data_IF_993233335964
#
_entry.id   IF_993233335964
#
_cell.length_a   1.000
_cell.length_b   1.000
_cell.length_c   1.000
_cell.angle_alpha   90.00
_cell.angle_beta   90.00
_cell.angle_gamma   90.00
#
_symmetry.space_group_name_H-M   'P 1'
#
loop_
_entity.id
_entity.type
_entity.pdbx_description
1 polymer ?
#
# COMPACT_ATOMS: atom_id res chain seq x y z
N UNK A 1 -11.80 -2.68 38.17
CA UNK A 1 -11.61 -1.01 37.08
C UNK A 1 -10.79 -0.06 37.60
N UNK A 2 -9.71 0.15 37.26
CA UNK A 2 -8.69 1.40 37.35
C UNK A 2 -9.44 2.81 38.17
N UNK A 3 -9.10 2.90 38.82
CA UNK A 3 -9.87 4.55 39.66
C UNK A 3 -8.90 5.56 38.89
N UNK A 4 -10.49 6.16 37.56
CA UNK A 4 -9.59 7.64 36.81
C UNK A 4 -9.16 8.93 37.58
N UNK A 5 -8.02 9.38 37.44
CA UNK A 5 -7.32 10.94 37.88
C UNK A 5 -7.24 12.03 36.94
N UNK A 6 -7.84 13.12 37.56
CA UNK A 6 -7.62 14.25 36.71
C UNK A 6 -6.37 14.29 36.09
N UNK A 7 -5.53 14.27 35.16
CA UNK A 7 -4.32 14.74 34.71
C UNK A 7 -4.40 16.34 33.79
N UNK A 8 -3.63 16.51 33.02
CA UNK A 8 -2.84 17.67 31.65
C UNK A 8 -3.73 17.26 30.49
N UNK A 9 -4.01 16.12 30.17
CA UNK A 9 -4.34 15.63 29.33
C UNK A 9 -5.50 14.52 29.41
N UNK A 10 -6.29 14.85 30.17
CA UNK A 10 -7.59 14.81 30.74
C UNK A 10 -7.79 13.63 31.83
N UNK A 11 -8.69 13.00 31.60
CA UNK A 11 -8.68 11.59 32.53
C UNK A 11 -8.04 10.34 32.38
N UNK A 12 -7.19 9.89 33.03
CA UNK A 12 -6.56 8.58 32.90
C UNK A 12 -6.46 7.87 34.47
N UNK A 13 -6.33 6.07 33.89
CA UNK A 13 -5.81 5.43 34.93
C UNK A 13 -4.60 5.94 35.81
N UNK A 14 -4.91 5.56 37.37
CA UNK A 14 -3.98 6.20 38.38
C UNK A 14 -2.36 5.80 38.17
N UNK A 15 -2.35 4.62 37.20
CA UNK A 15 -1.22 4.49 36.96
C UNK A 15 -0.36 4.71 36.17
N UNK A 16 -1.33 4.96 35.13
CA UNK A 16 -0.47 5.82 33.82
C UNK A 16 0.06 6.89 34.17
N UNK A 17 1.88 7.14 33.88
CA UNK A 17 2.35 7.86 33.78
C UNK A 17 2.00 9.01 32.69
N UNK A 18 2.51 10.68 32.86
CA UNK A 18 2.05 11.72 31.72
C UNK A 18 3.40 12.06 31.66
N UNK A 19 3.87 11.85 30.05
CA UNK A 19 5.59 11.69 29.36
C UNK A 19 5.15 12.80 28.24
N UNK A 20 6.61 13.37 27.67
CA UNK A 20 6.76 13.85 26.51
C UNK A 20 6.70 12.84 25.48
N UNK A 21 6.49 13.21 24.39
CA UNK A 21 6.43 12.16 23.20
C UNK A 21 8.54 12.12 22.75
N UNK A 22 9.00 13.05 23.41
CA UNK A 22 10.72 13.10 23.09
C UNK A 22 11.10 12.06 24.29
N UNK A 23 10.31 12.15 25.59
CA UNK A 23 11.01 11.01 26.36
C UNK A 23 10.64 9.35 26.04
N UNK A 24 9.65 9.22 24.72
CA UNK A 24 9.51 7.90 24.35
C UNK A 24 9.90 7.56 22.88
N UNK A 25 10.42 8.49 21.64
CA UNK A 25 10.72 8.34 21.21
C UNK A 25 11.35 9.26 20.12
N UNK A 26 12.23 9.29 19.40
CA UNK A 26 13.15 10.37 19.21
C UNK A 26 12.52 10.75 17.71
N UNK A 27 12.01 12.52 17.80
CA UNK A 27 11.47 12.95 16.82
C UNK A 27 12.42 13.60 15.86
N UNK A 28 12.56 13.53 15.05
CA UNK A 28 13.97 14.40 14.18
C UNK A 28 13.26 14.67 12.84
N UNK A 29 14.12 16.12 12.35
CA UNK A 29 13.25 16.49 11.46
C UNK A 29 14.78 16.05 9.83
N UNK A 30 13.90 15.58 9.25
CA UNK A 30 14.99 14.65 8.16
C UNK A 30 15.45 15.82 7.59
N UNK A 31 15.00 17.07 7.43
CA UNK A 31 15.75 18.23 7.01
C UNK A 31 15.84 19.40 7.24
N UNK A 32 16.68 19.46 8.67
CA UNK A 32 16.81 20.74 9.69
C UNK A 32 17.26 22.24 8.79
N UNK A 33 18.06 21.99 7.83
CA UNK A 33 18.42 22.81 7.03
C UNK A 33 17.44 24.01 6.08
N UNK A 34 16.11 23.02 6.25
CA UNK A 34 14.80 23.31 5.05
C UNK A 34 15.41 24.14 3.71
N UNK A 35 16.72 24.25 3.51
CA UNK A 35 17.48 24.65 2.09
C UNK A 35 16.52 23.58 0.68
N UNK A 36 16.04 23.87 -0.28
CA UNK A 36 16.09 23.50 -1.42
C UNK A 36 16.96 22.57 -1.50
N UNK A 37 17.17 20.92 -1.83
CA UNK A 37 17.44 20.21 -2.07
C UNK A 37 17.89 20.49 -3.74
N UNK A 38 19.18 20.39 -3.96
CA UNK A 38 20.20 20.29 -5.68
C UNK A 38 18.69 19.80 -6.18
N UNK A 39 17.90 19.52 -7.11
CA UNK A 39 16.93 19.00 -8.20
C UNK A 39 18.38 18.21 -9.09
N UNK A 40 18.26 17.16 -9.35
CA UNK A 40 18.63 16.68 -10.65
C UNK A 40 18.43 15.49 -11.47
N UNK A 41 18.22 15.04 -12.82
CA UNK A 41 17.40 14.28 -13.29
C UNK A 41 18.43 12.78 -13.19
N UNK A 42 17.56 11.60 -13.10
CA UNK A 42 17.55 10.02 -12.70
C UNK A 42 18.17 10.28 -11.10
N UNK A 43 18.11 11.08 -10.48
CA UNK A 43 18.03 10.93 -8.56
C UNK A 43 17.02 10.34 -7.93
N UNK A 44 17.31 10.47 -6.71
CA UNK A 44 16.09 9.65 -5.75
C UNK A 44 15.49 10.34 -5.23
N UNK A 45 14.11 9.61 -5.03
CA UNK A 45 12.56 10.41 -4.60
C UNK A 45 12.83 11.08 -3.59
N UNK A 46 12.45 12.65 -3.66
CA UNK A 46 12.31 13.24 -2.18
C UNK A 46 10.76 13.40 -2.05
N UNK A 47 10.52 12.39 -0.49
CA UNK A 47 9.00 12.30 -0.59
C UNK A 47 8.37 13.09 0.61
N UNK A 48 7.70 13.81 0.39
CA UNK A 48 6.60 14.58 1.15
C UNK A 48 5.49 13.77 1.89
N UNK A 49 5.11 14.26 2.92
CA UNK A 49 3.86 13.76 3.81
C UNK A 49 2.66 13.09 2.75
N UNK A 50 2.42 14.05 1.72
CA UNK A 50 1.58 13.87 0.74
C UNK A 50 1.88 12.79 -0.39
N UNK A 51 3.31 11.92 -0.43
CA UNK A 51 3.70 11.36 -1.29
C UNK A 51 3.49 9.68 -1.09
N UNK A 52 3.32 9.85 0.23
CA UNK A 52 3.85 8.57 1.21
C UNK A 52 2.33 8.50 1.65
N UNK A 53 1.91 7.07 1.64
CA UNK A 53 0.31 6.38 1.82
C UNK A 53 0.61 5.96 3.12
N UNK A 54 -0.22 5.18 3.89
CA UNK A 54 -0.75 4.91 5.51
C UNK A 54 0.07 3.62 5.57
N UNK A 55 0.52 2.86 4.38
CA UNK A 55 1.14 1.63 4.54
C UNK A 55 2.43 2.08 4.50
N UNK A 56 3.44 2.86 3.89
CA UNK A 56 4.54 3.21 3.97
C UNK A 56 5.13 3.50 2.23
N UNK A 57 4.02 2.84 1.07
CA UNK A 57 4.04 3.39 -0.33
C UNK A 57 4.18 4.79 -0.93
N UNK A 58 5.70 4.83 -1.09
CA UNK A 58 6.12 6.14 -1.90
C UNK A 58 5.30 5.93 -3.10
N UNK A 59 4.59 7.35 -3.95
CA UNK A 59 4.43 7.72 -5.31
C UNK A 59 5.81 8.39 -6.01
N UNK A 60 6.47 7.55 -6.21
CA UNK A 60 7.66 7.78 -7.15
C UNK A 60 7.59 8.94 -8.31
N UNK A 61 6.56 8.19 -9.31
CA UNK A 61 7.08 8.92 -10.35
C UNK A 61 6.12 10.51 -10.70
N UNK A 62 6.01 11.20 -8.99
CA UNK A 62 5.30 12.25 -8.74
C UNK A 62 6.81 13.24 -7.81
N UNK A 63 7.40 12.55 -6.92
CA UNK A 63 8.25 12.88 -6.41
C UNK A 63 9.72 13.72 -6.81
N UNK A 64 9.91 14.99 -6.32
CA UNK A 64 11.36 15.34 -6.93
C UNK A 64 12.51 14.51 -6.86
N UNK A 65 13.51 14.15 -7.61
CA UNK A 65 14.58 13.53 -7.64
C UNK A 65 16.06 14.57 -7.46
N UNK A 66 16.61 14.14 -6.13
CA UNK A 66 17.38 14.66 -5.55
C UNK A 66 18.82 14.02 -5.83
N UNK A 67 20.35 14.65 -5.51
CA UNK A 67 21.47 13.99 -5.88
C UNK A 67 21.90 12.67 -4.70
N UNK A 68 22.26 11.96 -4.79
CA UNK A 68 22.67 10.96 -4.25
C UNK A 68 23.54 11.57 -2.75
N UNK A 69 23.98 12.41 -2.53
CA UNK A 69 25.45 13.23 -2.18
C UNK A 69 23.90 13.95 -0.55
N UNK A 70 22.94 14.34 -1.17
CA UNK A 70 21.80 14.68 -0.08
C UNK A 70 21.32 13.29 0.24
N UNK A 71 21.05 12.33 -0.12
CA UNK A 71 20.33 10.89 0.93
C UNK A 71 21.37 10.49 1.57
N UNK A 72 22.79 10.26 1.16
CA UNK A 72 23.85 10.35 1.90
C UNK A 72 23.95 10.61 3.12
N UNK A 73 23.38 12.19 3.50
CA UNK A 73 23.44 13.17 4.16
C UNK A 73 22.18 12.67 5.20
N UNK A 74 21.66 12.73 4.92
CA UNK A 74 19.86 12.16 5.61
C UNK A 74 20.22 11.00 6.24
N UNK A 75 20.45 10.16 5.41
CA UNK A 75 20.61 8.68 5.44
C UNK A 75 22.04 8.31 6.78
N UNK A 76 22.76 9.25 7.35
CA UNK A 76 23.72 9.27 8.33
C UNK A 76 23.15 10.12 9.26
N UNK A 77 22.17 11.10 9.14
CA UNK A 77 21.40 11.49 10.45
C UNK A 77 20.33 10.90 11.28
N UNK A 78 19.90 9.58 11.03
CA UNK A 78 18.67 8.86 10.98
C UNK A 78 18.54 7.43 10.45
N UNK A 79 18.12 6.33 11.25
CA UNK A 79 17.71 5.00 10.40
C UNK A 79 16.09 5.11 10.44
N UNK A 80 15.44 4.69 9.28
CA UNK A 80 14.18 4.06 9.01
C UNK A 80 14.19 2.81 9.16
N UNK A 81 13.69 2.48 10.33
CA UNK A 81 13.14 0.94 10.53
C UNK A 81 11.70 0.66 10.24
N UNK A 82 10.95 -0.90 10.29
CA UNK A 82 9.68 -1.20 10.62
C UNK A 82 8.75 -0.35 11.58
N UNK A 83 9.34 0.04 12.22
CA UNK A 83 8.53 1.05 13.43
C UNK A 83 8.69 2.30 13.01
N UNK A 84 9.41 2.80 12.13
CA UNK A 84 9.78 4.32 11.83
C UNK A 84 8.74 5.02 11.82
N UNK A 85 7.71 6.20 12.04
CA UNK A 85 6.67 7.01 11.75
C UNK A 85 6.78 8.30 11.17
N UNK A 86 6.12 8.18 10.26
CA UNK A 86 5.79 9.93 9.41
C UNK A 86 4.50 10.54 10.44
N UNK A 87 5.04 11.66 10.73
CA UNK A 87 3.93 12.17 11.35
C UNK A 87 4.12 13.47 10.43
N UNK A 88 2.93 13.73 9.81
CA UNK A 88 2.74 15.73 9.28
C UNK A 88 2.88 16.53 9.92
N UNK A 89 3.46 17.58 9.05
CA UNK A 89 4.19 18.95 10.07
C UNK A 89 3.82 20.04 9.25
N UNK A 90 3.63 20.20 8.02
CA UNK A 90 3.43 21.33 7.43
C UNK A 90 2.28 20.76 5.87
N UNK A 91 0.99 21.56 5.96
CA UNK A 91 0.09 21.27 5.07
C UNK A 91 -0.56 20.37 5.75
N UNK A 92 -0.53 19.19 5.64
CA UNK A 92 -1.02 17.90 5.94
C UNK A 92 -0.96 17.97 7.68
N UNK A 93 -0.89 18.24 8.43
CA UNK A 93 -0.42 18.08 10.23
C UNK A 93 -1.32 17.06 10.34
N UNK A 94 -0.78 16.31 10.87
CA UNK A 94 -1.42 15.36 11.90
C UNK A 94 -1.64 13.94 11.05
N UNK A 95 -1.16 13.87 9.72
CA UNK A 95 -1.50 12.64 8.87
C UNK A 95 -0.33 11.42 9.16
N UNK A 96 -0.36 10.40 9.46
CA UNK A 96 0.30 9.45 10.37
C UNK A 96 0.51 8.25 9.38
N UNK A 97 1.87 7.96 8.60
CA UNK A 97 2.25 7.12 7.73
C UNK A 97 3.20 6.23 8.69
N UNK A 98 3.23 5.13 7.97
CA UNK A 98 4.40 4.17 8.21
C UNK A 98 5.36 4.53 7.12
N UNK A 99 6.91 4.50 8.38
CA UNK A 99 7.90 4.71 7.18
C UNK A 99 8.63 3.21 6.73
N UNK A 100 9.32 2.94 5.78
CA UNK A 100 9.77 1.31 5.42
C UNK A 100 10.78 2.18 4.79
N UNK A 101 11.86 0.25 4.66
CA UNK A 101 13.07 0.30 3.83
C UNK A 101 12.00 -0.07 2.10
N UNK A 102 12.95 0.61 1.42
CA UNK A 102 12.41 0.28 0.24
C UNK A 102 13.65 -0.47 -0.63
N UNK A 103 13.09 -0.68 -1.26
CA UNK A 103 14.35 -2.14 -2.39
C UNK A 103 14.83 -0.38 -3.22
N UNK A 104 14.78 0.73 -3.47
CA UNK A 104 15.48 1.53 -4.04
C UNK A 104 15.52 3.05 -2.24
N UNK A 105 16.22 3.98 -2.41
CA UNK A 105 16.75 4.85 -1.60
C UNK A 105 16.03 6.02 -1.65
N UNK A 106 15.66 6.85 -0.55
CA UNK A 106 14.84 7.67 -0.63
C UNK A 106 14.86 8.75 0.10
N UNK A 107 14.90 10.05 0.29
CA UNK A 107 14.89 11.16 1.37
C UNK A 107 13.52 11.53 1.46
N UNK A 108 13.45 12.36 2.97
CA UNK A 108 12.89 12.67 3.17
C UNK A 108 12.39 14.07 3.82
N UNK A 109 11.30 14.84 2.82
CA UNK A 109 11.49 16.29 3.22
C UNK A 109 10.90 16.69 3.90
N UNK A 110 10.72 17.97 4.71
CA UNK A 110 10.32 18.69 5.63
C UNK A 110 9.24 18.72 6.57
N UNK A 111 8.05 17.86 5.26
CA UNK A 111 7.09 18.50 5.34
C UNK A 111 6.32 17.26 6.44
N UNK A 112 7.20 16.46 6.87
CA UNK A 112 6.87 15.10 8.17
C UNK A 112 8.30 15.79 8.92
N UNK A 113 7.67 15.02 10.21
CA UNK A 113 8.76 14.23 11.11
C UNK A 113 9.04 12.78 10.96
N UNK A 114 10.12 12.53 11.41
CA UNK A 114 10.10 11.10 11.52
C UNK A 114 10.39 10.63 12.59
N UNK A 115 9.56 9.75 13.30
CA UNK A 115 9.09 9.01 14.89
C UNK A 115 9.56 7.98 15.10
N UNK A 116 10.49 8.01 15.52
CA UNK A 116 11.38 6.58 15.77
C UNK A 116 11.54 6.22 17.17
N UNK A 117 9.79 4.80 17.61
CA UNK A 117 10.19 4.58 19.27
C UNK A 117 11.33 4.16 19.95
N UNK A 118 11.72 4.53 21.26
CA UNK A 118 12.86 4.12 21.79
C UNK A 118 12.73 2.75 22.39
N UNK A 119 13.80 2.05 22.59
CA UNK A 119 13.67 0.80 23.28
C UNK A 119 12.83 0.31 24.06
N UNK A 120 12.40 1.28 25.26
CA UNK A 120 12.04 1.14 26.33
C UNK A 120 10.26 1.49 26.28
N UNK A 121 9.54 1.47 24.76
CA UNK A 121 8.29 1.72 24.62
C UNK A 121 7.64 0.53 23.80
N UNK A 122 6.22 0.45 23.69
CA UNK A 122 6.16 -0.99 22.36
C UNK A 122 6.02 0.42 21.52
N UNK A 123 6.67 0.17 20.30
CA UNK A 123 6.57 0.96 18.87
C UNK A 123 5.61 0.88 18.38
N UNK A 124 4.67 -0.44 18.55
CA UNK A 124 3.11 -0.21 17.63
C UNK A 124 2.13 0.37 18.89
N UNK A 125 2.52 1.00 19.80
CA UNK A 125 1.59 1.55 21.00
C UNK A 125 1.78 2.84 20.41
N UNK A 126 3.21 3.26 20.33
CA UNK A 126 3.31 4.80 19.78
C UNK A 126 3.00 4.90 18.40
N UNK A 127 3.16 4.10 17.61
CA UNK A 127 2.12 4.25 16.63
C UNK A 127 0.40 4.80 16.73
N UNK A 128 0.18 3.95 17.58
CA UNK A 128 -1.41 3.96 17.96
C UNK A 128 -1.99 5.46 18.66
N UNK A 129 -0.94 5.88 19.65
CA UNK A 129 -0.90 7.06 20.30
C UNK A 129 -0.87 8.51 19.67
N UNK A 130 0.04 7.99 18.68
CA UNK A 130 0.26 9.53 17.68
C UNK A 130 -0.94 9.59 16.84
N UNK A 131 -2.15 8.79 16.79
CA UNK A 131 -3.37 8.82 15.78
C UNK A 131 -4.43 9.11 16.75
N UNK A 132 -4.19 8.94 18.00
CA UNK A 132 -5.07 9.41 18.89
C UNK A 132 -5.58 11.09 19.09
N UNK A 133 -7.18 11.13 18.59
CA UNK A 133 -7.91 12.57 18.73
C UNK A 133 -7.27 13.28 20.06
N UNK A 134 -6.90 12.88 21.11
CA UNK A 134 -6.10 14.17 22.26
C UNK A 134 -4.73 14.05 21.34
N UNK A 135 -4.01 13.71 20.82
CA UNK A 135 -2.95 13.82 20.79
C UNK A 135 -2.90 15.11 19.48
N UNK A 136 -3.63 14.88 18.30
CA UNK A 136 -4.02 15.76 17.35
C UNK A 136 -4.32 16.72 18.19
N UNK A 137 -5.14 16.93 19.29
CA UNK A 137 -5.74 18.07 19.30
C UNK A 137 -5.19 19.34 19.99
N UNK A 138 -3.72 18.21 20.69
CA UNK A 138 -2.58 18.74 21.27
C UNK A 138 -1.60 19.65 20.59
N UNK A 139 -1.17 18.71 19.46
CA UNK A 139 -0.99 19.63 18.07
C UNK A 139 -1.63 20.72 17.30
N UNK A 140 -3.20 20.67 17.52
CA UNK A 140 -3.01 21.82 16.67
C UNK A 140 -3.09 22.82 17.67
N UNK A 141 -3.06 22.56 19.01
CA UNK A 141 -2.94 23.92 19.78
C UNK A 141 -1.73 24.48 20.08
N UNK A 142 -0.98 23.43 19.22
CA UNK A 142 0.69 24.51 19.14
C UNK A 142 0.97 24.67 17.96
N UNK A 143 0.04 24.91 16.75
CA UNK A 143 0.15 25.17 15.20
C UNK A 143 0.17 26.77 14.92
N UNK A 144 1.44 26.75 13.74
CA UNK A 144 1.47 28.29 13.50
C UNK A 144 0.98 28.72 12.10
N UNK A 145 0.98 29.53 11.70
CA UNK A 145 0.42 29.96 10.32
C UNK A 145 -0.85 29.93 9.99
N UNK A 146 -1.20 30.33 9.19
CA UNK A 146 -3.07 30.14 9.09
C UNK A 146 -2.98 29.74 7.26
N UNK A 147 -2.26 30.41 6.62
CA UNK A 147 -2.12 29.58 4.97
C UNK A 147 -1.42 28.33 5.02
N UNK A 148 -0.49 28.05 5.64
CA UNK A 148 0.46 26.90 5.87
C UNK A 148 0.59 26.56 7.36
N UNK A 149 -0.55 25.93 7.78
CA UNK A 149 -0.41 25.36 9.05
C UNK A 149 0.69 24.51 9.06
N UNK A 150 1.25 24.83 10.60
CA UNK A 150 2.63 24.03 10.65
C UNK A 150 3.42 24.22 12.42
N UNK A 151 3.78 22.72 12.50
CA UNK A 151 3.74 22.34 14.24
C UNK A 151 5.73 22.38 13.88
N UNK A 152 6.40 23.32 15.17
CA UNK A 152 7.98 23.13 14.85
C UNK A 152 7.74 21.50 15.50
N UNK A 153 9.28 21.39 15.35
CA UNK A 153 10.21 19.42 15.61
C UNK A 153 10.21 20.07 16.97
N UNK A 154 10.20 21.14 18.00
CA UNK A 154 10.55 20.99 19.49
C UNK A 154 9.53 21.13 20.01
N UNK A 155 8.35 22.02 19.43
CA UNK A 155 7.22 22.13 20.06
C UNK A 155 6.22 20.38 19.83
N UNK A 156 6.66 19.78 19.06
CA UNK A 156 6.31 18.12 18.52
C UNK A 156 6.65 16.99 19.66
N UNK A 157 7.74 17.41 20.16
CA UNK A 157 8.47 16.74 20.85
C UNK A 157 8.14 16.60 22.41
N UNK A 158 7.63 18.38 22.53
CA UNK A 158 6.68 18.25 24.31
C UNK A 158 5.36 17.92 24.27
N UNK A 159 4.88 17.69 23.25
CA UNK A 159 3.30 16.72 23.63
C UNK A 159 3.44 16.10 24.29
N UNK A 160 2.06 15.97 25.33
CA UNK A 160 2.37 15.06 26.49
C UNK A 160 1.60 14.28 25.80
N UNK A 161 1.72 13.17 26.67
CA UNK A 161 1.44 11.41 26.27
C UNK A 161 1.02 10.60 27.58
N UNK A 162 -0.36 9.54 27.55
CA UNK A 162 0.08 8.78 28.62
C UNK A 162 1.24 7.46 28.61
N UNK A 163 1.64 7.23 29.39
CA UNK A 163 2.65 6.14 29.40
C UNK A 163 2.15 5.12 30.17
N UNK A 164 1.28 4.27 29.98
CA UNK A 164 1.23 2.81 30.95
C UNK A 164 2.08 1.79 30.53
N UNK A 165 1.67 0.59 32.01
CA UNK A 165 2.52 -0.61 32.17
C UNK A 165 3.28 -1.18 30.64
N UNK A 166 4.54 -1.76 30.42
CA UNK A 166 4.56 -1.81 29.08
C UNK A 166 3.52 -3.24 28.65
N UNK A 167 2.41 -3.79 29.48
CA UNK A 167 2.14 -5.07 29.84
C UNK A 167 0.54 -4.72 29.37
N UNK A 168 0.27 -3.33 29.65
CA UNK A 168 -0.91 -2.35 29.21
C UNK A 168 -0.65 -1.88 27.45
N UNK A 169 0.42 -1.86 27.33
CA UNK A 169 1.04 -1.12 26.07
C UNK A 169 0.84 -2.36 24.82
N UNK A 170 1.22 -3.18 25.64
CA UNK A 170 1.38 -4.13 24.63
C UNK A 170 -0.41 -5.08 23.84
N UNK A 171 -1.04 -5.29 25.40
CA UNK A 171 -1.93 -5.30 25.07
C UNK A 171 -3.30 -4.21 23.72
N UNK A 172 -2.90 -3.02 24.58
CA UNK A 172 -3.66 -1.69 23.47
C UNK A 172 -2.86 -1.93 22.16
N UNK A 173 -1.59 -2.17 21.93
CA UNK A 173 -1.16 -2.18 20.41
C UNK A 173 -1.73 -3.44 20.13
N UNK A 174 -1.80 -4.54 20.89
CA UNK A 174 -1.82 -6.18 19.72
C UNK A 174 -3.43 -5.67 19.66
N UNK A 175 -4.61 -5.05 20.39
CA UNK A 175 -6.04 -4.92 20.34
C UNK A 175 -6.02 -4.38 19.11
N UNK A 176 -5.52 -3.41 18.78
CA UNK A 176 -6.11 -1.94 17.43
C UNK A 176 -4.91 -2.72 16.40
N UNK A 177 -3.65 -2.91 16.20
CA UNK A 177 -2.65 -2.97 15.22
C UNK A 177 -3.17 -4.33 14.60
N UNK A 178 -3.69 -5.40 14.97
CA UNK A 178 -3.99 -6.89 14.98
C UNK A 178 -5.16 -6.60 13.25
N UNK A 179 -5.88 -5.41 13.99
CA UNK A 179 -7.14 -4.78 12.72
C UNK A 179 -6.65 -4.40 11.70
N UNK A 180 -5.45 -3.21 12.01
CA UNK A 180 -4.65 -2.37 10.52
C UNK A 180 -3.78 -3.67 9.90
N UNK A 181 -3.55 -4.47 10.75
CA UNK A 181 -2.76 -5.93 9.93
C UNK A 181 -3.52 -6.12 9.16
N UNK A 182 -4.81 -6.37 9.13
CA UNK A 182 -5.99 -7.49 8.74
C UNK A 182 -6.33 -6.69 7.76
N UNK A 183 -6.60 -5.24 7.66
CA UNK A 183 -7.04 -4.24 6.67
C UNK A 183 -6.04 -4.28 5.66
N UNK A 184 -4.51 -4.14 6.20
CA UNK A 184 -3.24 -4.02 5.14
C UNK A 184 -3.12 -5.69 4.39
N UNK A 185 -3.81 -6.35 4.54
CA UNK A 185 -3.52 -7.82 4.30
C UNK A 185 -5.26 -7.58 3.00
N UNK A 186 -5.95 -7.71 3.64
CA UNK A 186 -7.42 -7.75 2.93
C UNK A 186 -6.86 -6.37 1.35
N UNK A 187 -6.74 -5.27 1.73
CA UNK A 187 -6.41 -4.60 0.55
C UNK A 187 -5.33 -4.93 -0.59
N UNK A 188 -4.60 -5.58 0.36
CA UNK A 188 -3.45 -6.16 -0.95
C UNK A 188 -3.85 -7.58 -1.37
N UNK A 189 -4.55 -8.33 -1.10
CA UNK A 189 -5.50 -8.96 -1.75
C UNK A 189 -6.42 -8.72 -2.78
N UNK A 190 -7.40 -7.70 -2.37
CA UNK A 190 -8.49 -7.25 -3.15
C UNK A 190 -7.38 -6.62 -4.63
N UNK A 191 -6.13 -5.94 -4.13
CA UNK A 191 -5.59 -5.51 -5.47
C UNK A 191 -4.74 -6.68 -6.45
N UNK A 192 -4.23 -7.88 -5.85
CA UNK A 192 -4.18 -8.77 -6.81
C UNK A 192 -4.81 -9.75 -7.10
N UNK A 193 -6.00 -9.80 -6.65
CA UNK A 193 -7.40 -10.50 -7.50
C UNK A 193 -7.56 -9.11 -8.66
N UNK A 194 -8.31 -8.00 -8.11
CA UNK A 194 -8.43 -7.17 -9.35
C UNK A 194 -7.08 -7.13 -10.78
N UNK A 195 -6.21 -7.00 -10.07
CA UNK A 195 -4.87 -7.54 -11.28
C UNK A 195 -5.06 -9.22 -12.04
N UNK A 196 -5.17 -10.17 -11.65
CA UNK A 196 -5.90 -11.23 -12.08
C UNK A 196 -6.91 -11.40 -12.69
N UNK A 197 -7.55 -10.25 -12.33
CA UNK A 197 -9.37 -10.74 -13.05
C UNK A 197 -9.03 -9.54 -14.52
N UNK A 198 -8.20 -8.56 -14.32
CA UNK A 198 -7.86 -7.65 -15.55
C UNK A 198 -6.82 -8.23 -16.86
N UNK A 199 -6.31 -9.30 -16.18
CA UNK A 199 -5.41 -9.90 -16.91
C UNK A 199 -5.84 -11.31 -17.62
N UNK A 200 -6.59 -11.94 -16.86
CA UNK A 200 -7.54 -12.67 -17.30
C UNK A 200 -8.84 -12.12 -18.89
N UNK A 201 -9.22 -11.19 -18.20
CA UNK A 201 -10.22 -10.10 -19.32
C UNK A 201 -9.45 -10.14 -20.27
N UNK A 202 -8.37 -9.20 -20.38
CA UNK A 202 -7.15 -9.24 -21.58
C UNK A 202 -7.09 -9.82 -22.39
N UNK A 203 -6.65 -11.32 -21.48
CA UNK A 203 -5.81 -12.47 -22.50
C UNK A 203 -7.28 -12.98 -22.91
N UNK A 204 -9.02 -13.03 -22.49
CA UNK A 204 -9.55 -13.91 -23.01
C UNK A 204 -10.81 -13.34 -24.28
N UNK A 205 -11.00 -11.38 -23.30
CA UNK A 205 -11.15 -11.08 -24.30
C UNK A 205 -10.75 -10.14 -25.13
N UNK A 206 -9.70 -9.36 -24.98
CA UNK A 206 -8.89 -8.32 -25.89
C UNK A 206 -7.77 -9.71 -27.02
N UNK A 207 -7.45 -10.18 -26.11
CA UNK A 207 -6.04 -10.75 -26.93
C UNK A 207 -6.56 -12.26 -27.54
N UNK A 208 -7.66 -12.54 -27.21
CA UNK A 208 -7.87 -13.92 -27.70
C UNK A 208 -7.09 -15.12 -27.28
N UNK A 209 -6.59 -15.14 -26.71
CA UNK A 209 -5.78 -16.35 -26.11
C UNK A 209 -6.00 -17.40 -26.50
N UNK A 210 -7.30 -18.14 -25.70
CA UNK A 210 -7.71 -19.29 -25.96
C UNK A 210 -7.97 -19.61 -27.59
N UNK A 211 -8.61 -18.88 -28.03
CA UNK A 211 -8.90 -18.93 -29.36
C UNK A 211 -7.65 -19.09 -30.25
N UNK A 212 -6.76 -18.03 -30.40
CA UNK A 212 -5.67 -18.23 -30.87
C UNK A 212 -4.64 -19.87 -30.20
N UNK A 213 -4.66 -20.15 -29.41
CA UNK A 213 -4.44 -21.27 -29.37
C UNK A 213 -5.06 -22.67 -29.50
N UNK A 214 -6.03 -22.88 -29.30
CA UNK A 214 -6.95 -23.32 -30.67
C UNK A 214 -6.15 -23.15 -32.14
N UNK A 215 -5.67 -22.42 -32.54
CA UNK A 215 -5.87 -21.78 -33.92
C UNK A 215 -4.56 -22.40 -33.90
N UNK A 216 -3.30 -22.28 -33.18
CA UNK A 216 -2.13 -23.08 -33.35
C UNK A 216 -2.19 -24.21 -33.23
N UNK A 217 -2.97 -25.20 -32.34
CA UNK A 217 -3.17 -26.12 -32.64
C UNK A 217 -3.18 -26.61 -33.48
N UNK A 218 -4.56 -26.59 -34.02
CA UNK A 218 -4.92 -26.68 -35.36
C UNK A 218 -4.55 -26.42 -36.90
N UNK A 219 -3.30 -25.63 -37.14
CA UNK A 219 -2.23 -26.05 -37.80
C UNK A 219 -1.20 -26.62 -37.67
N UNK A 220 -0.84 -26.84 -36.71
CA UNK A 220 -0.66 -27.62 -36.53
C UNK A 220 -0.64 -29.15 -36.27
N UNK A 221 -1.84 -29.19 -37.39
CA UNK A 221 -2.42 -30.92 -37.21
C UNK A 221 -2.87 -31.66 -36.08
N UNK A 222 -3.05 -30.81 -34.94
CA UNK A 222 -2.87 -31.28 -33.67
C UNK A 222 -4.86 -31.90 -33.64
N UNK A 223 -4.87 -33.00 -33.09
CA UNK A 223 -6.38 -33.41 -32.73
C UNK A 223 -7.12 -32.65 -32.01
N UNK A 224 -8.54 -33.06 -31.87
CA UNK A 224 -9.35 -32.22 -31.36
C UNK A 224 -9.43 -32.20 -29.73
N UNK A 225 -8.63 -33.20 -29.10
CA UNK A 225 -8.15 -33.64 -27.88
C UNK A 225 -7.08 -32.45 -27.56
N UNK A 226 -6.03 -32.18 -28.59
CA UNK A 226 -5.12 -31.24 -28.56
C UNK A 226 -5.16 -29.82 -28.45
N UNK A 227 -6.28 -29.36 -29.56
CA UNK A 227 -7.05 -28.57 -29.87
C UNK A 227 -7.51 -27.72 -28.51
N UNK A 228 -8.70 -28.65 -27.58
CA UNK A 228 -8.82 -28.34 -26.17
C UNK A 228 -7.84 -28.08 -25.29
N UNK A 229 -7.26 -28.87 -24.89
CA UNK A 229 -5.86 -28.80 -23.96
C UNK A 229 -5.36 -27.42 -24.27
N UNK A 230 -4.89 -27.25 -25.34
CA UNK A 230 -4.36 -26.01 -25.91
C UNK A 230 -5.29 -24.86 -25.20
N UNK A 231 -6.20 -24.62 -25.68
CA UNK A 231 -7.17 -24.11 -24.82
C UNK A 231 -6.91 -23.31 -23.61
N UNK A 232 -7.37 -24.83 -22.79
CA UNK A 232 -7.26 -24.77 -21.59
C UNK A 232 -5.85 -24.95 -20.49
N UNK A 233 -5.14 -24.65 -21.28
CA UNK A 233 -3.36 -24.08 -21.11
C UNK A 233 -3.57 -22.52 -20.98
N UNK A 234 -4.05 -22.06 -21.79
CA UNK A 234 -4.53 -20.79 -21.95
C UNK A 234 -4.59 -20.09 -20.90
N UNK A 235 -6.31 -20.87 -20.68
CA UNK A 235 -7.55 -20.20 -19.76
C UNK A 235 -6.88 -20.06 -18.52
N UNK A 236 -5.82 -21.59 -18.31
CA UNK A 236 -5.87 -21.80 -16.65
C UNK A 236 -3.82 -21.42 -16.09
N UNK A 237 -3.60 -20.76 -17.42
CA UNK A 237 -1.79 -20.26 -17.60
C UNK A 237 -1.13 -21.74 -17.14
N UNK A 238 -1.77 -23.07 -17.54
CA UNK A 238 -0.83 -23.70 -16.81
C UNK A 238 -0.34 -24.60 -18.37
N UNK A 239 0.91 -25.27 -18.32
CA UNK A 239 1.44 -25.70 -19.28
C UNK A 239 1.12 -27.40 -19.13
N UNK A 240 1.16 -28.10 -20.21
CA UNK A 240 0.23 -29.31 -20.48
C UNK A 240 0.98 -30.92 -19.27
N UNK A 241 1.96 -30.72 -19.05
CA UNK A 241 2.19 -31.28 -17.62
C UNK A 241 1.80 -31.15 -16.51
N UNK A 242 1.46 -29.36 -16.16
CA UNK A 242 0.78 -29.40 -15.15
C UNK A 242 -0.62 -29.58 -14.81
N UNK A 243 -1.34 -29.56 -16.25
CA UNK A 243 -2.88 -30.69 -16.40
C UNK A 243 -2.83 -31.39 -16.12
N UNK A 244 -2.04 -32.02 -16.09
CA UNK A 244 -2.27 -33.52 -15.85
C UNK A 244 -1.81 -34.17 -14.47
N UNK A 245 -1.91 -33.05 -13.61
CA UNK A 245 -2.06 -32.82 -12.33
C UNK A 245 -2.96 -32.82 -11.32
N UNK A 246 -4.15 -31.72 -12.45
CA UNK A 246 -5.29 -31.35 -12.05
C UNK A 246 -6.39 -32.68 -11.57
N UNK A 247 -6.76 -32.05 -10.66
CA UNK A 247 -8.35 -32.81 -10.32
C UNK A 247 -9.51 -33.21 -11.74
N UNK A 248 -9.66 -34.48 -11.60
CA UNK A 248 -10.43 -34.54 -12.27
C UNK A 248 -11.86 -33.51 -13.00
N UNK A 249 -12.65 -32.89 -11.50
CA UNK A 249 -13.38 -31.51 -11.11
C UNK A 249 -12.50 -30.75 -12.06
N UNK A 250 -11.56 -30.24 -11.74
CA UNK A 250 -10.63 -28.84 -11.99
C UNK A 250 -10.60 -28.99 -14.15
N UNK A 251 -10.06 -30.67 -14.07
CA UNK A 251 -10.36 -30.33 -15.85
C UNK A 251 -11.89 -30.34 -16.27
N UNK A 252 -12.38 -30.89 -15.83
CA UNK A 252 -13.83 -31.24 -16.25
C UNK A 252 -14.59 -29.36 -16.20
N UNK A 253 -13.93 -28.63 -15.10
CA UNK A 253 -14.27 -27.37 -15.31
C UNK A 253 -13.62 -26.43 -16.76
N UNK A 254 -12.40 -26.75 -17.22
CA UNK A 254 -11.04 -26.09 -17.84
C UNK A 254 -12.07 -26.41 -19.06
N UNK A 255 -12.65 -27.62 -19.33
CA UNK A 255 -13.02 -28.24 -20.95
C UNK A 255 -14.09 -27.76 -20.80
N UNK A 256 -14.93 -27.23 -20.19
CA UNK A 256 -16.30 -26.38 -19.92
C UNK A 256 -16.32 -25.16 -20.53
N UNK A 257 -14.78 -24.25 -19.70
CA UNK A 257 -14.54 -22.97 -20.40
C UNK A 257 -14.10 -23.09 -21.41
N UNK A 258 -13.18 -23.63 -21.89
CA UNK A 258 -12.58 -23.85 -23.31
C UNK A 258 -13.58 -23.96 -24.64
N UNK A 259 -14.71 -24.46 -24.07
CA UNK A 259 -15.57 -24.90 -25.40
C UNK A 259 -16.31 -23.90 -25.51
N UNK A 260 -16.03 -22.99 -24.78
CA UNK A 260 -16.71 -21.39 -25.18
C UNK A 260 -15.98 -20.35 -26.18
N UNK A 261 -14.61 -21.05 -25.98
CA UNK A 261 -13.94 -20.23 -27.04
C UNK A 261 -13.75 -20.84 -28.94
N UNK A 262 -14.02 -20.26 -29.83
CA UNK A 262 -13.84 -20.75 -30.69
C UNK A 262 -12.79 -21.03 -31.18
N UNK A 263 -12.35 -22.31 -32.45
CA UNK A 263 -11.05 -22.12 -32.87
C UNK A 263 -10.43 -21.13 -34.42
N UNK A 264 -11.23 -20.06 -34.68
CA UNK A 264 -11.49 -19.33 -35.59
C UNK A 264 -11.97 -18.12 -35.42
N UNK A 265 -11.17 -17.24 -36.01
CA UNK A 265 -11.23 -15.85 -35.59
C UNK A 265 -11.74 -15.12 -37.36
N UNK A 266 -13.16 -13.83 -37.01
CA UNK A 266 -13.51 -13.85 -38.73
C UNK A 266 -13.66 -12.23 -38.71
N UNK A 267 -13.32 -11.43 -39.48
CA UNK A 267 -12.89 -10.12 -39.93
C UNK A 267 -14.58 -9.08 -39.39
N UNK A 268 -14.34 -8.24 -38.56
CA UNK A 268 -15.59 -7.19 -38.17
C UNK A 268 -15.00 -6.22 -37.95
N UNK A 269 -15.57 -4.85 -37.91
CA UNK A 269 -15.85 -3.59 -37.76
C UNK A 269 -14.39 -2.94 -36.64
N UNK A 270 -14.19 -4.36 -35.56
CA UNK A 270 -13.48 -3.12 -34.77
C UNK A 270 -11.96 -4.43 -34.81
N UNK A 271 -11.83 -5.18 -36.27
CA UNK A 271 -10.44 -6.01 -36.40
C UNK A 271 -11.40 -6.99 -36.27
N UNK A 272 -10.52 -8.59 -35.99
CA UNK A 272 -10.56 -9.65 -36.16
C UNK A 272 -11.14 -10.12 -34.55
N UNK A 273 -12.07 -11.21 -34.76
CA UNK A 273 -13.43 -11.17 -33.33
C UNK A 273 -13.27 -12.81 -33.71
N UNK A 274 -13.48 -13.65 -32.37
CA UNK A 274 -13.83 -14.99 -32.36
C UNK A 274 -15.03 -15.38 -33.04
N UNK A 275 -15.30 -16.57 -34.01
CA UNK A 275 -16.39 -17.00 -34.61
C UNK A 275 -17.61 -17.35 -34.06
N UNK A 276 -18.73 -16.65 -34.11
CA UNK A 276 -19.88 -16.41 -33.67
C UNK A 276 -20.03 -15.56 -32.84
N UNK A 277 -18.80 -14.30 -32.27
CA UNK A 277 -19.46 -13.25 -31.32
C UNK A 277 -20.05 -12.21 -32.19
N UNK A 278 -20.85 -11.50 -31.83
CA UNK A 278 -21.17 -10.59 -32.92
C UNK A 278 -21.34 -9.17 -32.34
N UNK A 279 -21.18 -8.14 -33.02
CA UNK A 279 -21.13 -6.72 -32.66
C UNK A 279 -22.77 -5.83 -32.37
N UNK A 280 -22.93 -6.18 -30.80
CA UNK A 280 -23.99 -5.46 -30.70
C UNK A 280 -24.29 -3.87 -29.81
N UNK A 281 -25.15 -2.77 -29.96
CA UNK A 281 -25.62 -2.49 -29.10
C UNK A 281 -25.59 -2.36 -27.66
N UNK A 282 -25.05 -1.66 -26.27
CA UNK A 282 -25.30 -2.36 -25.05
C UNK A 282 -27.07 -2.58 -24.87
N UNK A 283 -27.48 -1.25 -25.45
CA UNK A 283 -28.82 -0.60 -24.99
C UNK A 283 -29.71 -2.14 -25.87
N UNK A 284 -29.26 -2.81 -26.58
CA UNK A 284 -29.86 -3.93 -27.09
C UNK A 284 -29.71 -5.16 -26.62
N UNK A 285 -28.72 -5.58 -25.66
CA UNK A 285 -28.44 -6.71 -24.90
C UNK A 285 -28.78 -6.40 -23.34
N UNK A 286 -28.53 -5.47 -23.28
CA UNK A 286 -29.27 -4.85 -21.04
C UNK A 286 -30.29 -4.21 -20.86
N UNK A 287 -31.15 -4.27 -20.38
CA UNK A 287 -32.23 -3.61 -19.68
C UNK A 287 -31.65 -2.57 -18.60
N UNK A 288 -31.82 -1.55 -18.36
CA UNK A 288 -30.93 -0.98 -17.60
C UNK A 288 -31.87 -0.36 -16.15
#
# INVERSE_FOLDING_TARGET
>A
MSKLVKTEIGFLPKNWAVVTLGEIADVIDPHPSHRAPKVVDNGYPFAGIGDIDEYGNIRVKKARQISEEFILEQERSYEINEYSIGYGRVGTVGKVVKLRKQAYRYALSPTLAVINPKNNVNPRFVYCLVRTKNFYHQVLNHMTGTTRPAIGIQLLRKIKVPLPSPEEQNQIAESICSLDDKIEINTKTNQTLEQIAQALFKSWFVDFDPVKAKIAAKQAGGTAEQIERAAMAAISGKTEPELDQLTPEQIQNLKTTAALFPDELVESELGDIPSGWKLSEIGNEVTI
#
